data_IF_890722603662
#
_entry.id   IF_890722603662
#
_cell.length_a   1.000
_cell.length_b   1.000
_cell.length_c   1.000
_cell.angle_alpha   90.00
_cell.angle_beta   90.00
_cell.angle_gamma   90.00
#
_symmetry.space_group_name_H-M   'P 1'
#
loop_
_entity.id
_entity.type
_entity.pdbx_description
1 polymer ?
#
# COMPACT_ATOMS: atom_id res chain seq x y z
N UNK A 1 -4.18 4.90 -0.16
CA UNK A 1 -3.34 5.44 -1.35
C UNK A 1 -1.67 5.65 -0.77
N UNK A 2 -1.66 6.62 0.36
CA UNK A 2 -0.22 6.76 0.58
C UNK A 2 0.78 5.97 1.55
N UNK A 3 0.12 4.79 1.82
CA UNK A 3 0.78 3.52 2.39
C UNK A 3 1.05 2.49 1.65
N UNK A 4 0.48 2.64 0.29
CA UNK A 4 0.62 1.64 -1.17
C UNK A 4 1.86 2.66 -1.56
N UNK A 5 1.82 4.13 -1.62
CA UNK A 5 2.96 4.52 -2.68
C UNK A 5 4.64 3.95 -1.50
N UNK A 6 4.49 4.33 0.00
CA UNK A 6 5.69 3.98 0.41
C UNK A 6 6.27 2.35 -0.05
N UNK A 7 5.16 1.58 0.46
CA UNK A 7 5.46 0.26 0.12
C UNK A 7 6.24 0.19 -1.63
N UNK A 8 5.42 0.80 -2.25
CA UNK A 8 5.76 0.65 -3.78
C UNK A 8 7.44 1.45 -3.91
N UNK A 9 7.48 2.56 -3.00
CA UNK A 9 8.71 2.76 -3.30
C UNK A 9 9.66 1.83 -2.23
N UNK A 10 9.43 1.18 -1.10
CA UNK A 10 10.43 0.29 -0.09
C UNK A 10 10.14 -1.23 -1.05
N UNK A 11 9.56 -1.34 -2.00
CA UNK A 11 9.56 -2.64 -2.88
C UNK A 11 10.16 -2.60 -4.63
N UNK A 12 10.28 -1.27 -4.70
CA UNK A 12 10.64 -0.87 -6.17
C UNK A 12 9.58 -1.40 -7.20
N UNK A 13 8.40 -1.75 -6.62
CA UNK A 13 7.36 -2.59 -7.67
C UNK A 13 6.63 -1.85 -8.62
N UNK A 14 6.88 -1.85 -9.89
CA UNK A 14 6.25 -0.95 -10.89
C UNK A 14 4.50 -1.29 -11.29
N UNK A 15 4.51 -2.78 -10.56
CA UNK A 15 2.97 -2.26 -10.47
C UNK A 15 1.89 -2.17 -9.50
N UNK A 16 2.33 -1.90 -8.62
CA UNK A 16 2.14 -1.72 -7.64
C UNK A 16 1.83 0.31 -7.34
N UNK A 17 2.38 1.00 -7.91
CA UNK A 17 3.15 2.49 -8.64
C UNK A 17 2.15 2.43 -9.82
N UNK A 18 1.75 1.55 -10.69
CA UNK A 18 0.95 1.91 -11.84
C UNK A 18 -0.60 1.85 -11.14
N UNK A 19 -0.57 1.02 -10.22
CA UNK A 19 -1.84 0.96 -8.70
C UNK A 19 -2.17 2.24 -8.50
N UNK A 20 -1.42 3.01 -7.53
CA UNK A 20 -1.29 4.02 -7.43
C UNK A 20 -1.66 4.97 -8.16
N UNK A 21 -1.56 5.21 -9.48
CA UNK A 21 -1.86 6.29 -10.59
C UNK A 21 -3.33 5.91 -10.53
N UNK A 22 -3.40 4.56 -11.04
CA UNK A 22 -5.07 4.25 -11.09
C UNK A 22 -5.99 4.81 -9.75
N UNK A 23 -5.27 4.41 -8.85
CA UNK A 23 -6.37 5.29 -7.27
C UNK A 23 -6.16 6.65 -7.37
N UNK A 24 -5.09 7.78 -7.77
CA UNK A 24 -5.61 8.56 -8.24
C UNK A 24 -6.46 9.22 -9.11
N UNK A 25 -6.68 8.79 -10.25
CA UNK A 25 -7.66 8.48 -11.63
C UNK A 25 -8.91 8.65 -10.58
N UNK A 26 -8.89 7.64 -9.91
CA UNK A 26 -10.32 7.18 -9.41
C UNK A 26 -10.59 8.26 -8.40
N UNK A 27 -9.65 8.96 -7.59
CA UNK A 27 -9.90 10.11 -6.32
C UNK A 27 -10.77 11.08 -7.43
N UNK A 28 -9.96 11.79 -8.17
CA UNK A 28 -10.06 12.67 -9.32
C UNK A 28 -11.70 12.76 -9.58
N UNK A 29 -12.09 11.15 -10.26
CA UNK A 29 -13.40 11.20 -10.52
C UNK A 29 -14.39 11.46 -9.61
N UNK A 30 -13.90 10.80 -8.46
CA UNK A 30 -15.03 10.74 -7.12
C UNK A 30 -15.24 12.28 -6.56
N UNK A 31 -14.11 12.97 -6.73
CA UNK A 31 -14.14 14.81 -6.02
C UNK A 31 -15.01 15.07 -6.91
N UNK A 32 -14.80 15.15 -8.69
CA UNK A 32 -15.46 15.93 -9.18
C UNK A 32 -17.13 15.58 -9.38
N UNK A 33 -17.18 14.36 -8.84
CA UNK A 33 -19.05 14.45 -8.86
C UNK A 33 -18.96 14.41 -7.56
N UNK A 34 -18.54 14.74 -6.38
CA UNK A 34 -18.42 15.26 -5.14
C UNK A 34 -18.94 16.98 -4.95
N UNK A 35 -18.20 17.48 -5.92
CA UNK A 35 -18.05 18.67 -6.01
C UNK A 35 -19.46 19.67 -6.79
N UNK A 36 -19.78 18.26 -8.05
CA UNK A 36 -20.89 18.88 -8.66
C UNK A 36 -22.26 18.83 -7.93
N UNK A 37 -21.92 17.81 -6.44
CA UNK A 37 -23.44 17.53 -5.78
C UNK A 37 -23.56 17.96 -5.03
N UNK A 38 -21.91 18.57 -4.23
CA UNK A 38 -22.22 20.16 -3.16
C UNK A 38 -22.75 21.48 -3.78
N UNK A 39 -22.60 21.73 -5.40
CA UNK A 39 -22.70 22.95 -6.26
C UNK A 39 -24.26 22.83 -6.00
N UNK A 40 -24.78 21.58 -6.11
CA UNK A 40 -26.08 21.44 -6.43
C UNK A 40 -27.05 21.58 -5.01
N UNK A 41 -26.32 21.43 -3.63
CA UNK A 41 -26.29 21.37 -2.39
C UNK A 41 -27.61 22.15 -1.99
N UNK A 42 -28.50 22.03 -1.18
CA UNK A 42 -28.95 23.09 -0.40
C UNK A 42 -28.30 23.93 1.12
N UNK A 43 -26.70 23.76 0.89
CA UNK A 43 -25.91 23.38 2.25
C UNK A 43 -26.00 25.23 2.20
N UNK A 44 -25.14 25.49 3.27
CA UNK A 44 -25.09 27.21 3.48
C UNK A 44 -23.68 27.56 2.68
N UNK A 45 -23.17 28.61 2.56
CA UNK A 45 -22.02 29.37 1.59
C UNK A 45 -20.76 28.75 2.74
N UNK A 46 -20.86 28.89 3.91
CA UNK A 46 -19.82 28.35 4.66
C UNK A 46 -19.47 27.05 4.90
N UNK A 47 -20.39 26.01 4.49
CA UNK A 47 -20.73 24.73 4.83
C UNK A 47 -19.94 24.59 3.24
N UNK A 48 -20.85 24.90 2.13
CA UNK A 48 -19.67 24.10 1.00
C UNK A 48 -18.34 24.71 0.68
N UNK A 49 -18.15 26.08 0.96
CA UNK A 49 -16.46 26.70 1.56
C UNK A 49 -15.88 24.96 2.35
N UNK A 50 -15.93 24.91 3.41
CA UNK A 50 -15.44 23.79 4.67
C UNK A 50 -15.12 22.63 3.46
N UNK A 51 -16.24 21.88 3.01
CA UNK A 51 -16.14 20.60 2.10
C UNK A 51 -15.58 21.19 0.77
N UNK A 52 -15.47 22.32 -0.02
CA UNK A 52 -14.69 22.38 -0.46
C UNK A 52 -13.28 22.34 -0.75
N UNK A 53 -13.18 22.77 0.30
CA UNK A 53 -11.47 22.56 1.00
C UNK A 53 -11.34 21.62 1.58
N UNK A 54 -11.90 20.56 2.03
CA UNK A 54 -11.59 19.44 1.99
C UNK A 54 -11.70 18.32 1.47
N UNK A 55 -12.09 18.69 0.04
CA UNK A 55 -12.23 18.02 -1.02
C UNK A 55 -10.90 18.27 -1.63
N UNK A 56 -10.21 19.70 -2.08
CA UNK A 56 -8.86 20.11 -2.48
C UNK A 56 -8.19 19.37 -1.49
N UNK A 57 -7.93 19.60 0.10
CA UNK A 57 -6.82 19.14 0.74
C UNK A 57 -6.70 17.23 0.05
N UNK A 58 -7.99 16.50 -0.12
CA UNK A 58 -7.75 15.11 -0.71
C UNK A 58 -7.07 15.14 -1.69
N UNK A 59 -7.44 15.64 -2.70
CA UNK A 59 -6.86 15.74 -4.03
C UNK A 59 -5.10 15.98 -4.19
N UNK A 60 -5.16 17.24 -3.17
CA UNK A 60 -3.54 17.25 -3.19
C UNK A 60 -2.99 16.36 -2.11
N UNK A 61 -3.37 15.57 -1.42
CA UNK A 61 -2.97 14.08 -0.81
C UNK A 61 -2.80 12.90 -1.63
N UNK A 62 -3.89 13.23 -2.49
CA UNK A 62 -4.05 12.02 -3.89
C UNK A 62 -2.96 12.02 -4.29
N UNK A 63 -2.66 13.78 -4.90
CA UNK A 63 -1.46 14.19 -5.87
C UNK A 63 0.07 13.63 -5.15
N UNK A 64 0.48 14.15 -4.33
CA UNK A 64 1.16 13.77 -3.59
C UNK A 64 2.14 12.59 -3.29
N UNK A 65 0.58 11.21 -3.01
CA UNK A 65 1.04 10.05 -3.00
C UNK A 65 1.45 9.27 -4.50
N UNK A 66 1.19 10.16 -5.56
CA UNK A 66 1.44 9.62 -7.13
C UNK A 66 2.94 9.97 -7.48
N UNK A 67 2.91 11.45 -6.75
CA UNK A 67 4.42 11.94 -7.15
C UNK A 67 5.50 11.23 -6.69
N UNK A 68 4.82 10.33 -4.91
CA UNK A 68 6.34 9.98 -4.59
C UNK A 68 6.78 8.82 -5.19
N UNK A 69 5.38 7.88 -6.37
CA UNK A 69 6.06 6.55 -7.17
C UNK A 69 6.44 7.07 -8.56
N UNK A 70 6.27 8.28 -8.89
CA UNK A 70 6.45 8.99 -10.35
C UNK A 70 7.57 8.45 -10.57
N UNK A 71 9.08 8.60 -9.85
CA UNK A 71 10.41 7.99 -10.31
C UNK A 71 10.00 6.68 -10.74
N UNK A 72 9.28 5.77 -10.13
CA UNK A 72 9.21 4.14 -10.31
C UNK A 72 8.92 4.02 -11.77
N UNK A 73 7.57 4.75 -11.70
CA UNK A 73 6.64 4.80 -13.04
C UNK A 73 7.71 4.84 -14.43
N UNK A 74 8.82 6.30 -14.04
CA UNK A 74 9.66 6.73 -15.66
C UNK A 74 10.91 5.58 -15.18
N UNK A 75 11.03 4.35 -14.31
CA UNK A 75 12.32 3.48 -14.24
C UNK A 75 13.11 3.56 -13.59
N UNK A 76 12.95 4.81 -12.57
CA UNK A 76 14.22 5.63 -11.78
C UNK A 76 13.96 5.42 -10.71
N UNK A 77 15.09 4.33 -10.12
CA UNK A 77 15.10 3.84 -8.27
C UNK A 77 15.24 5.06 -7.51
N UNK A 78 14.57 4.95 -6.57
CA UNK A 78 14.32 5.86 -4.83
C UNK A 78 16.46 5.82 -4.55
N UNK A 79 17.17 6.59 -3.96
CA UNK A 79 17.99 6.76 -3.46
C UNK A 79 18.40 5.73 -2.20
N UNK A 80 19.05 5.12 -1.76
CA UNK A 80 19.13 3.74 -0.45
C UNK A 80 18.87 4.71 0.96
N UNK A 81 19.39 5.83 0.84
CA UNK A 81 18.89 6.84 2.01
C UNK A 81 17.42 6.75 1.93
N UNK A 82 16.41 6.96 1.12
CA UNK A 82 14.99 6.97 1.65
C UNK A 82 14.33 5.56 2.64
N UNK A 83 15.21 4.89 2.16
CA UNK A 83 14.88 3.01 2.37
C UNK A 83 14.94 3.35 4.08
N UNK A 84 16.25 3.81 4.36
CA UNK A 84 16.50 4.21 6.22
C UNK A 84 16.03 4.71 6.27
N UNK A 85 15.10 5.55 5.94
CA UNK A 85 14.75 6.92 6.62
C UNK A 85 13.53 6.07 7.19
N UNK A 86 12.95 5.44 6.06
CA UNK A 86 11.56 5.30 5.84
C UNK A 86 11.44 4.22 7.43
N UNK A 87 12.91 3.26 7.53
CA UNK A 87 12.53 2.24 8.68
C UNK A 87 13.01 2.98 9.77
N UNK A 88 13.24 3.83 10.03
CA UNK A 88 13.19 5.04 11.51
C UNK A 88 11.94 5.49 11.87
N UNK A 89 11.06 5.61 10.77
CA UNK A 89 9.74 6.21 11.06
C UNK A 89 8.89 5.28 12.27
N UNK A 90 7.93 5.45 13.02
CA UNK A 90 6.99 5.08 13.45
C UNK A 90 5.84 4.40 12.77
N UNK A 91 5.94 4.68 11.69
CA UNK A 91 4.66 3.84 10.77
C UNK A 91 5.58 3.24 10.08
N UNK A 92 5.46 2.02 10.03
CA UNK A 92 6.25 1.29 9.34
C UNK A 92 5.87 0.15 8.29
N UNK A 93 6.72 0.01 7.23
CA UNK A 93 6.45 -1.18 6.32
C UNK A 93 7.00 -2.05 6.01
N UNK A 94 6.33 -3.55 6.26
CA UNK A 94 7.14 -4.59 5.91
C UNK A 94 6.29 -5.45 5.00
N UNK A 95 7.10 -6.65 4.81
CA UNK A 95 6.24 -8.36 3.99
C UNK A 95 6.43 -9.43 5.08
N UNK A 96 5.47 -10.48 5.12
CA UNK A 96 5.12 -11.26 6.05
C UNK A 96 5.25 -12.14 4.74
N UNK A 97 5.67 -13.20 5.01
CA UNK A 97 5.67 -14.12 3.94
C UNK A 97 4.76 -15.38 4.41
N UNK A 98 3.36 -16.37 4.05
CA UNK A 98 2.73 -16.88 4.50
C UNK A 98 3.20 -18.45 4.54
N UNK A 99 3.12 -19.07 5.85
CA UNK A 99 3.30 -20.67 5.82
C UNK A 99 2.24 -21.58 5.52
N UNK A 100 2.21 -22.94 5.74
CA UNK A 100 1.59 -23.69 5.43
C UNK A 100 0.75 -23.84 6.44
N UNK A 101 1.10 -23.27 7.77
CA UNK A 101 0.57 -23.14 8.81
C UNK A 101 -0.51 -21.90 9.21
N UNK A 102 -0.21 -21.53 8.42
CA UNK A 102 -1.52 -19.87 7.93
C UNK A 102 -2.61 -20.23 7.18
N UNK A 103 -2.02 -21.06 6.24
CA UNK A 103 -2.64 -21.40 4.63
C UNK A 103 -4.16 -22.27 5.53
N UNK A 104 -5.67 -21.29 4.72
CA UNK A 104 -6.68 -21.48 5.17
C UNK A 104 -7.01 -20.57 5.95
N UNK A 105 -6.92 -19.78 6.88
CA UNK A 105 -6.84 -18.95 7.99
C UNK A 105 -7.38 -17.49 7.13
N UNK A 106 -8.13 -17.10 7.52
CA UNK A 106 -8.55 -15.79 7.28
C UNK A 106 -7.68 -14.38 7.99
N UNK A 107 -7.46 -13.67 7.40
CA UNK A 107 -7.06 -12.03 7.84
C UNK A 107 -7.05 -11.85 9.26
N UNK A 108 -8.85 -12.17 9.61
CA UNK A 108 -9.24 -12.32 10.52
C UNK A 108 -8.96 -12.66 12.23
N UNK A 109 -8.37 -14.27 11.30
CA UNK A 109 -8.17 -15.39 12.39
C UNK A 109 -6.53 -15.12 12.15
N UNK A 110 -5.73 -14.67 11.91
CA UNK A 110 -4.34 -14.34 12.00
C UNK A 110 -4.06 -13.76 13.54
N UNK A 111 -4.75 -12.84 13.52
CA UNK A 111 -5.19 -11.60 14.21
C UNK A 111 -4.42 -10.28 14.54
N UNK A 112 -3.92 -9.95 13.27
CA UNK A 112 -2.90 -9.38 12.75
C UNK A 112 -3.62 -7.53 13.58
N UNK A 113 -4.85 -7.65 13.03
CA UNK A 113 -5.61 -6.15 13.46
C UNK A 113 -5.64 -6.30 14.76
N UNK A 114 -5.78 -6.98 16.02
CA UNK A 114 -5.45 -6.55 17.29
C UNK A 114 -4.04 -7.00 17.86
N UNK A 115 -2.87 -6.80 17.00
CA UNK A 115 -1.73 -6.24 17.09
C UNK A 115 -1.24 -4.96 16.58
N UNK A 116 -2.07 -4.19 15.68
CA UNK A 116 -1.31 -2.93 15.70
C UNK A 116 -1.12 -2.98 14.25
N UNK A 117 -1.16 -4.43 13.56
CA UNK A 117 -0.40 -5.00 12.43
C UNK A 117 -1.69 -5.06 11.07
N UNK A 118 -1.91 -3.91 10.29
CA UNK A 118 -2.69 -3.81 8.83
C UNK A 118 -2.20 -4.18 7.65
N UNK A 119 -2.70 -5.35 6.90
CA UNK A 119 -2.64 -5.76 5.72
C UNK A 119 -2.94 -4.71 4.61
N UNK A 120 -2.02 -4.03 3.88
CA UNK A 120 -2.13 -3.41 2.51
C UNK A 120 -2.32 -4.20 1.62
N UNK A 121 -1.69 -5.01 1.59
CA UNK A 121 -1.61 -5.90 -0.22
C UNK A 121 -1.48 -7.23 0.68
N UNK A 122 -1.71 -8.26 -0.76
CA UNK A 122 -1.06 -9.84 -0.71
C UNK A 122 -0.75 -10.07 -2.26
N UNK A 123 0.66 -10.41 -2.34
CA UNK A 123 0.79 -10.95 -3.42
C UNK A 123 0.83 -12.12 -3.48
N UNK A 124 0.07 -12.79 -4.44
CA UNK A 124 0.11 -14.60 -4.85
C UNK A 124 0.67 -14.95 -5.87
N UNK A 125 2.03 -14.97 -6.18
CA UNK A 125 2.40 -15.52 -8.17
C UNK A 125 2.82 -14.45 -8.17
N UNK A 126 1.79 -14.30 -9.61
CA UNK A 126 2.04 -12.65 -10.57
C UNK A 126 0.36 -11.89 -10.04
N UNK A 127 -0.08 -12.63 -8.50
CA UNK A 127 -1.34 -11.62 -8.62
C UNK A 127 -1.35 -10.72 -7.48
N UNK A 128 -1.96 -9.90 -7.35
CA UNK A 128 -2.31 -8.85 -6.38
C UNK A 128 -3.00 -8.76 -5.67
N UNK A 129 -3.80 -8.74 -4.84
CA UNK A 129 -4.91 -8.20 -3.87
C UNK A 129 -4.92 -7.01 -2.94
N UNK A 130 -5.87 -5.69 -3.58
CA UNK A 130 -5.50 -4.85 -2.42
C UNK A 130 -6.19 -4.53 -1.56
N UNK A 131 -5.75 -4.15 -0.42
CA UNK A 131 -6.80 -3.92 1.13
C UNK A 131 -7.58 -5.43 1.15
N UNK A 132 -7.14 -6.61 0.94
CA UNK A 132 -8.42 -7.68 0.89
C UNK A 132 -9.23 -7.61 2.35
N UNK A 133 -10.27 -8.06 2.14
CA UNK A 133 -11.49 -8.22 3.25
C UNK A 133 -11.13 -9.35 4.23
N UNK A 134 -10.79 -8.38 5.30
CA UNK A 134 -10.03 -9.05 6.35
C UNK A 134 -11.02 -11.16 6.98
N UNK A 135 -12.28 -10.80 7.01
CA UNK A 135 -13.41 -11.83 7.32
C UNK A 135 -13.33 -12.65 6.48
N UNK A 136 -13.02 -12.40 4.92
CA UNK A 136 -13.18 -13.47 3.62
C UNK A 136 -12.31 -13.65 3.12
N UNK A 137 -11.46 -13.03 3.01
CA UNK A 137 -9.98 -13.40 2.45
C UNK A 137 -8.92 -14.44 2.85
N UNK A 138 -9.11 -15.40 2.43
CA UNK A 138 -8.21 -16.47 3.09
C UNK A 138 -6.58 -16.60 2.34
N UNK A 139 -6.11 -16.74 3.35
CA UNK A 139 -4.42 -16.70 2.91
C UNK A 139 -3.86 -18.30 2.63
N UNK A 140 -2.55 -18.68 1.14
CA UNK A 140 -2.64 -19.64 1.02
C UNK A 140 -1.07 -19.66 1.44
N UNK A 141 -0.45 -20.99 1.41
CA UNK A 141 1.15 -21.01 1.78
C UNK A 141 1.76 -20.05 0.71
N UNK A 142 2.58 -19.28 1.03
CA UNK A 142 3.88 -18.72 -0.43
C UNK A 142 2.85 -17.31 -0.97
N UNK A 143 1.80 -16.91 0.02
CA UNK A 143 1.07 -15.63 -0.25
C UNK A 143 2.21 -14.48 0.57
N UNK A 144 2.61 -13.53 0.19
CA UNK A 144 3.34 -12.65 0.96
C UNK A 144 2.66 -11.09 0.96
N UNK A 145 2.37 -11.08 2.36
CA UNK A 145 1.78 -9.95 2.56
C UNK A 145 2.57 -8.60 2.40
N UNK A 146 2.01 -7.99 2.13
CA UNK A 146 2.55 -6.21 2.74
C UNK A 146 2.16 -5.93 3.66
N UNK A 147 2.41 -5.27 4.80
CA UNK A 147 1.65 -4.86 6.13
C UNK A 147 2.88 -3.80 6.46
N UNK A 148 1.13 -2.46 7.30
CA UNK A 148 1.57 -1.63 8.00
C UNK A 148 1.70 -1.78 9.35
N UNK A 149 1.99 -0.92 9.55
CA UNK A 149 2.55 -1.11 11.60
C UNK A 149 3.35 -0.27 12.68
N UNK A 150 2.81 -0.22 13.46
CA UNK A 150 3.32 1.22 14.28
C UNK A 150 4.82 0.20 14.82
N UNK A 151 6.04 1.29 15.12
CA UNK A 151 6.91 0.80 16.16
C UNK A 151 6.94 -0.09 17.16
N UNK A 152 5.68 0.08 18.07
CA UNK A 152 5.48 -0.91 19.07
C UNK A 152 4.84 -2.20 18.86
N UNK A 153 4.83 -2.41 17.15
CA UNK A 153 4.46 -3.83 17.07
C UNK A 153 5.39 -4.48 16.15
N UNK A 154 7.04 -4.07 16.29
CA UNK A 154 8.25 -4.58 15.50
C UNK A 154 8.69 -5.61 16.03
N UNK A 155 8.42 -5.64 17.26
CA UNK A 155 9.00 -7.54 17.63
C UNK A 155 7.59 -8.44 17.29
N UNK A 156 6.64 -7.71 16.82
CA UNK A 156 5.31 -9.23 16.62
C UNK A 156 5.55 -9.01 14.72
N UNK A 157 6.31 -8.68 14.56
CA UNK A 157 6.49 -8.55 12.92
C UNK A 157 7.66 -9.05 12.85
N UNK A 158 8.81 -8.54 13.98
CA UNK A 158 10.15 -9.76 13.32
C UNK A 158 10.07 -11.43 13.39
N UNK A 159 8.79 -11.43 14.62
CA UNK A 159 9.21 -12.99 14.74
C UNK A 159 7.62 -13.68 13.12
N UNK A 160 7.57 -12.59 12.78
CA UNK A 160 6.40 -13.65 11.57
C UNK A 160 7.11 -13.15 10.29
N UNK A 161 8.23 -12.49 10.34
CA UNK A 161 9.04 -12.48 9.73
C UNK A 161 10.05 -13.71 9.37
N UNK A 162 10.55 -14.28 8.60
CA UNK A 162 11.66 -15.37 8.44
C UNK A 162 12.87 -14.08 7.96
N UNK A 163 14.09 -14.53 8.64
CA UNK A 163 15.44 -13.29 8.70
C UNK A 163 16.23 -13.36 7.93
N UNK A 164 15.70 -14.01 6.29
CA UNK A 164 16.24 -14.07 5.19
C UNK A 164 15.69 -13.36 3.91
N UNK A 165 14.23 -13.21 4.54
CA UNK A 165 13.15 -12.91 3.66
C UNK A 165 13.21 -11.50 3.36
N UNK A 166 13.54 -10.64 3.97
CA UNK A 166 12.99 -9.04 3.50
C UNK A 166 13.80 -8.16 2.61
N UNK A 167 15.15 -8.51 2.40
CA UNK A 167 16.12 -7.98 1.36
C UNK A 167 15.71 -9.08 0.23
N UNK A 168 16.03 -10.48 0.22
CA UNK A 168 15.06 -11.32 -0.74
C UNK A 168 14.16 -11.42 -1.34
N UNK A 169 12.97 -11.12 -0.53
CA UNK A 169 11.91 -10.97 -1.06
C UNK A 169 11.55 -10.00 -1.97
N UNK A 170 12.08 -8.87 -1.67
CA UNK A 170 12.00 -7.20 -2.16
C UNK A 170 12.75 -7.25 -3.31
N UNK A 171 13.97 -8.18 -3.40
CA UNK A 171 14.82 -8.63 -4.61
C UNK A 171 14.32 -9.39 -5.28
N UNK A 172 13.24 -10.49 -5.15
CA UNK A 172 12.92 -11.11 -6.16
C UNK A 172 11.23 -10.70 -6.33
N UNK A 173 10.62 -9.89 -5.71
CA UNK A 173 9.97 -8.93 -6.42
C UNK A 173 10.27 -7.84 -7.76
N UNK A 174 11.50 -7.83 -7.92
CA UNK A 174 12.36 -7.08 -8.35
C UNK A 174 13.00 -7.95 -9.92
N UNK A 175 13.34 -9.19 -9.74
CA UNK A 175 13.95 -10.22 -10.88
C UNK A 175 12.37 -9.98 -11.57
N UNK A 176 11.80 -10.86 -11.07
CA UNK A 176 10.35 -10.78 -12.44
C UNK A 176 9.99 -9.82 -13.55
N UNK A 177 10.59 -8.95 -12.67
CA UNK A 177 9.96 -7.71 -13.97
C UNK A 177 10.92 -7.53 -14.93
N UNK A 178 12.19 -7.36 -14.42
CA UNK A 178 13.37 -7.59 -15.49
C UNK A 178 13.23 -8.54 -16.34
N UNK A 179 12.63 -9.50 -16.19
CA UNK A 179 12.38 -10.74 -17.07
C UNK A 179 11.51 -10.48 -18.24
N UNK A 180 10.89 -9.38 -17.99
CA UNK A 180 9.68 -8.64 -19.04
C UNK A 180 10.07 -7.66 -20.09
N UNK A 181 11.49 -7.39 -19.84
CA UNK A 181 12.38 -6.09 -20.58
C UNK A 181 13.01 -7.11 -21.70
N UNK A 182 13.23 -8.30 -20.87
CA UNK A 182 14.10 -9.15 -21.79
C UNK A 182 13.51 -10.34 -23.39
N UNK A 183 12.11 -10.30 -22.88
CA UNK A 183 11.32 -10.91 -24.28
C UNK A 183 10.78 -10.34 -25.26
#
# INVERSE_FOLDING_TARGET
MYSLALATLLTRNRWLADYVMELEEHVDTVLLKFEKTLLASYLGENERAALLFAAFAIEHMADSALEMVFPILEGIDPHSLLLEVLEETKERISVIEMDESDAGSTLSELGYQEKGVLVLAVKRGKKWFIMPPYTGFKVQAGDVLLVKYYEESEEFVEKEESEEDREEIIEDVWEEEESKKAS
#
